data_IF_627159303601
#
_entry.id   IF_627159303601
#
_cell.length_a   1.000
_cell.length_b   1.000
_cell.length_c   1.000
_cell.angle_alpha   90.00
_cell.angle_beta   90.00
_cell.angle_gamma   90.00
#
_symmetry.space_group_name_H-M   'P 1'
#
loop_
_entity.id
_entity.type
_entity.pdbx_description
1 polymer ?
#
# COMPACT_ATOMS: atom_id res chain seq x y z
N UNK A 1 14.52 7.56 7.09
CA UNK A 1 13.99 8.94 6.95
C UNK A 1 13.78 9.73 8.21
N UNK A 2 13.31 8.67 8.99
CA UNK A 2 12.75 9.42 10.67
C UNK A 2 13.98 10.03 11.44
N UNK A 3 14.89 9.37 11.38
CA UNK A 3 16.30 9.86 12.17
C UNK A 3 16.79 11.55 11.16
N UNK A 4 16.34 11.38 9.83
CA UNK A 4 16.53 12.37 8.88
C UNK A 4 15.64 13.80 9.71
N UNK A 5 14.71 13.50 9.99
CA UNK A 5 13.61 14.43 10.19
C UNK A 5 13.69 14.78 11.56
N UNK A 6 14.27 13.79 12.74
CA UNK A 6 14.25 14.11 14.33
C UNK A 6 15.40 15.02 14.19
N UNK A 7 15.93 15.24 13.17
CA UNK A 7 17.29 16.43 13.46
C UNK A 7 16.70 17.88 13.41
N UNK A 8 15.89 18.19 12.53
CA UNK A 8 15.02 19.24 12.93
C UNK A 8 13.79 19.40 13.77
N UNK A 9 14.37 18.73 14.61
CA UNK A 9 13.29 18.96 16.00
C UNK A 9 14.06 19.19 17.28
N UNK A 10 13.30 19.98 18.12
CA UNK A 10 14.15 20.45 18.73
C UNK A 10 13.55 19.21 20.07
N UNK A 11 14.19 18.18 20.87
CA UNK A 11 13.58 17.46 21.01
C UNK A 11 14.60 16.09 21.96
N UNK A 12 14.56 15.87 23.00
CA UNK A 12 15.31 15.16 24.09
C UNK A 12 15.14 13.71 23.63
N UNK A 13 16.99 13.49 23.33
CA UNK A 13 17.27 11.63 22.79
C UNK A 13 16.34 10.73 23.18
N UNK A 14 15.51 10.90 24.56
CA UNK A 14 14.86 10.20 25.15
C UNK A 14 13.58 9.79 24.29
N UNK A 15 13.16 11.22 23.84
CA UNK A 15 11.57 11.66 23.41
C UNK A 15 11.80 11.06 21.72
N UNK A 16 13.18 11.25 21.33
CA UNK A 16 13.14 10.80 19.95
C UNK A 16 13.73 9.26 19.56
N UNK A 17 14.37 8.57 20.75
CA UNK A 17 14.24 7.11 20.89
C UNK A 17 12.83 6.79 20.86
N UNK A 18 11.91 6.85 21.57
CA UNK A 18 10.14 6.84 21.92
C UNK A 18 9.79 6.41 20.48
N UNK A 19 9.72 8.04 19.86
CA UNK A 19 9.16 8.35 18.54
C UNK A 19 9.71 6.96 17.35
N UNK A 20 10.88 6.36 17.59
CA UNK A 20 10.76 5.28 16.82
C UNK A 20 10.86 4.09 17.00
N UNK A 21 10.58 3.83 18.42
CA UNK A 21 10.32 2.36 18.90
C UNK A 21 9.15 2.05 18.88
N UNK A 22 8.84 0.72 18.62
CA UNK A 22 7.80 0.09 19.00
C UNK A 22 7.75 -0.32 20.39
N UNK A 23 6.04 -0.16 20.85
CA UNK A 23 5.58 -0.43 21.95
C UNK A 23 6.04 -2.31 21.93
N UNK A 24 5.40 -2.99 21.30
CA UNK A 24 5.92 -3.95 20.74
C UNK A 24 5.76 -4.96 19.74
N UNK A 25 6.12 -6.22 19.96
CA UNK A 25 6.54 -7.23 18.45
C UNK A 25 6.27 -8.50 19.16
N UNK A 26 5.23 -8.99 18.54
CA UNK A 26 5.08 -10.38 18.46
C UNK A 26 5.12 -11.42 17.24
N UNK A 27 5.96 -12.31 17.46
CA UNK A 27 6.21 -13.29 16.14
C UNK A 27 5.35 -14.45 16.94
N UNK A 28 4.33 -14.68 16.17
CA UNK A 28 4.13 -15.85 16.16
C UNK A 28 4.31 -17.40 15.03
N UNK A 29 4.22 -17.99 15.61
CA UNK A 29 4.65 -19.49 15.04
C UNK A 29 3.90 -20.53 14.78
N UNK A 30 3.17 -21.09 13.52
CA UNK A 30 2.16 -22.09 13.96
C UNK A 30 2.23 -23.51 12.77
N UNK A 31 1.62 -24.32 12.90
CA UNK A 31 1.68 -25.48 11.77
C UNK A 31 0.15 -25.65 10.96
N UNK A 32 0.47 -25.85 9.80
CA UNK A 32 -0.94 -26.01 9.01
C UNK A 32 -0.91 -27.20 8.49
N UNK A 33 -1.65 -28.29 8.35
CA UNK A 33 -1.90 -29.36 7.44
C UNK A 33 -2.30 -28.81 5.99
N UNK A 34 -1.09 -29.32 5.29
CA UNK A 34 -1.51 -28.88 3.52
C UNK A 34 -0.76 -30.26 3.10
N UNK A 35 -1.08 -30.19 1.69
CA UNK A 35 -0.50 -31.55 0.97
C UNK A 35 -0.40 -32.73 1.59
N UNK A 36 -1.14 -32.97 2.54
CA UNK A 36 -0.90 -34.44 3.61
C UNK A 36 0.65 -34.39 4.35
N UNK A 37 0.89 -33.06 4.54
CA UNK A 37 1.85 -32.74 5.35
C UNK A 37 1.90 -31.53 6.72
N UNK A 38 2.85 -31.86 7.80
CA UNK A 38 2.78 -29.76 8.65
C UNK A 38 3.69 -29.20 7.50
N UNK A 39 3.06 -27.75 7.64
CA UNK A 39 3.88 -26.91 7.51
C UNK A 39 4.14 -25.56 7.96
N UNK A 40 5.12 -25.29 8.63
CA UNK A 40 5.47 -24.35 9.66
C UNK A 40 5.43 -22.70 9.11
N UNK A 41 4.67 -22.30 9.72
CA UNK A 41 4.73 -20.51 9.04
C UNK A 41 5.69 -19.65 10.21
N UNK A 42 5.85 -18.52 10.19
CA UNK A 42 6.02 -17.44 11.10
C UNK A 42 5.57 -15.83 10.47
N UNK A 43 5.39 -15.67 11.42
CA UNK A 43 4.63 -13.99 10.87
C UNK A 43 4.82 -13.28 12.28
N UNK A 44 4.29 -12.22 12.08
CA UNK A 44 4.51 -10.94 12.98
C UNK A 44 3.52 -10.27 13.06
N UNK A 45 3.23 -9.21 14.18
CA UNK A 45 2.54 -8.26 14.66
C UNK A 45 2.93 -7.13 15.53
N UNK A 46 3.37 -6.27 14.88
CA UNK A 46 4.62 -4.90 15.87
C UNK A 46 3.34 -4.18 15.79
N UNK A 47 3.53 -3.46 17.10
CA UNK A 47 2.41 -2.22 17.36
C UNK A 47 3.30 -1.18 17.90
N UNK A 48 3.24 -0.12 17.12
CA UNK A 48 4.76 1.11 17.15
C UNK A 48 3.85 1.89 18.20
N UNK A 49 2.72 2.38 18.54
CA UNK A 49 2.34 3.28 19.07
C UNK A 49 0.41 3.23 19.20
N UNK A 50 0.33 3.20 20.26
CA UNK A 50 -1.40 3.25 21.13
C UNK A 50 -1.18 4.28 21.85
N UNK A 51 -1.01 5.50 21.43
CA UNK A 51 -1.32 6.68 21.79
C UNK A 51 -2.80 6.84 21.51
N UNK A 52 -3.39 6.40 20.52
CA UNK A 52 -4.68 5.90 19.93
C UNK A 52 -4.78 5.09 19.46
N UNK A 53 -6.21 4.47 20.17
CA UNK A 53 -6.70 3.22 19.75
C UNK A 53 -7.71 3.16 18.93
N UNK A 54 -8.36 2.38 18.04
CA UNK A 54 -7.13 1.33 17.70
C UNK A 54 -5.74 1.76 17.23
N UNK A 55 -4.97 0.73 16.84
CA UNK A 55 -3.86 1.11 16.07
C UNK A 55 -4.26 0.08 14.76
N UNK A 56 -3.74 0.74 13.86
CA UNK A 56 -3.78 0.45 12.36
C UNK A 56 -2.71 0.10 11.30
N UNK A 57 -2.94 -1.03 11.00
CA UNK A 57 -1.84 -1.29 9.37
C UNK A 57 -2.08 -2.50 9.06
N UNK A 58 -1.63 -2.82 7.99
CA UNK A 58 -1.69 -3.81 7.22
C UNK A 58 -1.25 -5.38 7.16
N UNK A 59 -1.60 -5.91 6.86
CA UNK A 59 -0.59 -7.71 6.94
C UNK A 59 -0.15 -7.94 5.99
N UNK A 60 0.94 -7.76 5.53
CA UNK A 60 1.76 -7.99 4.12
C UNK A 60 2.18 -10.02 4.02
N UNK A 61 1.79 -10.21 2.98
CA UNK A 61 2.58 -11.64 2.37
C UNK A 61 3.72 -11.62 1.87
N UNK A 62 4.70 -11.93 2.41
CA UNK A 62 5.67 -11.34 1.14
C UNK A 62 7.08 -12.68 1.84
N UNK A 63 8.09 -13.38 1.19
CA UNK A 63 9.23 -14.17 1.36
C UNK A 63 9.70 -12.96 2.13
N UNK A 64 10.39 -11.88 1.69
CA UNK A 64 11.10 -10.85 2.55
C UNK A 64 10.61 -10.07 3.46
N UNK A 65 9.21 -10.45 4.25
CA UNK A 65 8.60 -9.93 5.24
C UNK A 65 9.82 -10.71 6.59
N UNK A 66 9.82 -9.58 7.65
CA UNK A 66 10.59 -9.82 8.21
C UNK A 66 10.62 -8.67 9.73
N UNK A 67 11.10 -9.12 11.06
CA UNK A 67 10.94 -8.84 12.13
C UNK A 67 10.96 -7.15 11.86
N UNK A 68 12.18 -6.63 11.67
CA UNK A 68 12.73 -5.57 11.66
C UNK A 68 12.06 -4.54 10.44
N UNK A 69 11.16 -5.11 9.19
CA UNK A 69 10.75 -4.14 8.76
C UNK A 69 9.36 -4.29 9.25
N UNK A 70 8.64 -5.15 9.83
CA UNK A 70 7.77 -5.00 10.43
C UNK A 70 7.22 -4.51 11.14
N UNK A 71 8.40 -3.91 12.65
CA UNK A 71 8.76 -2.72 12.82
C UNK A 71 8.64 -1.33 12.68
N UNK A 72 9.64 -1.21 11.25
CA UNK A 72 9.41 -0.01 10.61
C UNK A 72 8.36 0.42 10.04
N UNK A 73 7.56 -0.43 9.91
CA UNK A 73 6.21 -0.29 8.74
C UNK A 73 5.17 -0.05 10.29
N UNK A 74 5.23 -0.56 11.01
CA UNK A 74 4.56 0.24 11.99
C UNK A 74 4.40 1.56 12.52
N UNK A 75 5.92 1.81 12.71
CA UNK A 75 6.49 3.41 12.58
C UNK A 75 5.48 4.24 11.59
N UNK A 76 5.74 3.57 10.70
CA UNK A 76 5.12 4.90 9.57
C UNK A 76 4.01 4.56 9.35
N UNK A 77 3.21 3.69 9.90
CA UNK A 77 1.57 4.05 9.84
C UNK A 77 1.35 4.56 11.11
N UNK A 78 1.96 5.03 12.19
CA UNK A 78 1.67 6.09 13.17
C UNK A 78 2.27 7.30 12.59
N UNK A 79 2.74 7.62 11.68
CA UNK A 79 3.25 9.17 11.04
C UNK A 79 2.15 9.22 9.98
N UNK A 80 1.92 8.35 9.24
CA UNK A 80 0.66 8.34 7.90
C UNK A 80 -0.63 8.96 8.56
N UNK A 81 -0.88 8.28 9.99
CA UNK A 81 -2.30 8.75 10.59
C UNK A 81 -1.86 10.24 11.09
N UNK A 82 -1.26 10.27 11.61
CA UNK A 82 -0.63 11.77 12.35
C UNK A 82 -0.29 12.56 11.27
N UNK A 83 0.28 12.83 10.29
CA UNK A 83 -0.01 13.85 9.79
C UNK A 83 -0.96 14.25 8.41
N UNK A 84 -2.39 13.36 8.80
CA UNK A 84 -3.53 13.58 8.81
C UNK A 84 -4.67 13.73 9.52
N UNK A 85 -3.93 13.46 10.62
CA UNK A 85 -4.40 13.82 12.00
C UNK A 85 -5.80 13.08 12.10
N UNK A 86 -5.55 11.49 11.24
CA UNK A 86 -6.78 10.34 12.16
C UNK A 86 -6.48 9.98 13.77
N UNK A 87 -7.51 9.08 14.02
CA UNK A 87 -7.56 9.21 15.57
C UNK A 87 -7.25 7.56 15.44
N UNK A 88 -5.96 7.17 14.78
CA UNK A 88 -5.63 5.89 14.93
C UNK A 88 -4.32 5.83 15.47
N UNK A 89 -3.50 4.80 16.36
CA UNK A 89 -2.22 4.24 16.46
C UNK A 89 -1.74 3.50 15.22
N UNK A 90 -0.44 3.04 15.14
CA UNK A 90 0.31 2.39 14.71
C UNK A 90 0.68 0.90 14.64
N UNK A 91 0.53 0.32 13.57
CA UNK A 91 0.58 -1.16 13.53
C UNK A 91 0.79 -1.66 12.17
N UNK A 92 1.29 -2.52 12.05
CA UNK A 92 1.80 -3.77 11.18
C UNK A 92 1.44 -4.91 11.33
N UNK A 93 1.70 -6.34 10.14
CA UNK A 93 1.56 -7.53 10.59
C UNK A 93 2.61 -7.83 8.99
N UNK A 94 3.06 -9.32 9.34
CA UNK A 94 3.39 -10.10 7.88
C UNK A 94 3.85 -11.37 8.14
N UNK A 95 3.35 -11.82 7.50
CA UNK A 95 3.56 -13.57 7.49
C UNK A 95 4.56 -13.49 5.80
N UNK A 96 5.68 -14.52 6.82
CA UNK A 96 6.38 -14.70 5.56
C UNK A 96 6.59 -16.15 4.90
N UNK A 97 5.77 -15.84 3.35
CA UNK A 97 5.14 -16.67 3.15
C UNK A 97 5.05 -16.20 1.16
N UNK A 98 5.23 -16.89 0.16
CA UNK A 98 5.09 -16.41 -1.52
C UNK A 98 3.52 -17.23 -1.81
N UNK A 99 2.28 -16.20 -1.27
CA UNK A 99 1.00 -16.40 -1.90
C UNK A 99 1.02 -17.10 -2.95
N UNK A 100 1.98 -17.06 -4.19
CA UNK A 100 1.87 -17.74 -5.45
C UNK A 100 2.25 -19.49 -5.60
N UNK A 101 3.24 -19.77 -4.39
CA UNK A 101 3.16 -21.31 -4.12
C UNK A 101 2.22 -22.10 -3.98
N UNK A 102 0.84 -21.26 -2.81
CA UNK A 102 -0.49 -21.92 -2.62
C UNK A 102 -0.99 -21.62 -3.07
N UNK A 103 -2.42 -22.33 -3.51
CA UNK A 103 -3.68 -22.10 -4.03
C UNK A 103 -4.54 -21.72 -3.21
N UNK A 104 -5.66 -21.32 -3.88
CA UNK A 104 -6.78 -20.61 -3.10
C UNK A 104 -7.26 -21.04 -1.25
N UNK A 105 -7.36 -22.13 -1.79
CA UNK A 105 -7.94 -23.23 -0.45
C UNK A 105 -6.60 -23.69 0.73
N UNK A 106 -5.33 -23.06 0.24
CA UNK A 106 -4.14 -23.28 1.09
C UNK A 106 -4.32 -22.29 1.65
N UNK A 107 -3.72 -20.95 0.91
CA UNK A 107 -4.11 -19.50 1.08
C UNK A 107 -5.12 -18.83 1.85
N UNK A 108 -6.39 -19.36 2.60
CA UNK A 108 -7.74 -19.20 3.27
C UNK A 108 -7.10 -20.44 4.37
N UNK A 109 -6.95 -21.51 4.40
CA UNK A 109 -6.52 -22.24 5.63
C UNK A 109 -5.09 -21.66 6.69
N UNK A 110 -3.90 -20.90 5.42
CA UNK A 110 -2.96 -20.52 5.93
C UNK A 110 -3.24 -19.24 7.03
N UNK A 111 -4.03 -18.45 6.38
CA UNK A 111 -4.63 -17.34 6.73
C UNK A 111 -5.68 -17.60 8.26
N UNK A 112 -6.65 -18.17 8.06
CA UNK A 112 -7.13 -18.11 9.14
C UNK A 112 -7.01 -18.90 10.34
N UNK A 113 -5.67 -19.47 10.25
CA UNK A 113 -4.73 -20.26 11.27
C UNK A 113 -3.88 -18.89 11.97
N UNK A 114 -3.13 -17.90 10.83
CA UNK A 114 -2.52 -17.32 11.17
C UNK A 114 -3.55 -15.71 11.67
N UNK A 115 -4.61 -15.63 11.48
CA UNK A 115 -5.50 -15.26 12.34
C UNK A 115 -6.09 -15.68 13.65
N UNK A 116 -6.19 -17.14 13.89
CA UNK A 116 -6.67 -17.32 14.60
C UNK A 116 -5.07 -16.90 16.20
N UNK A 117 -4.34 -17.02 15.70
CA UNK A 117 -2.85 -16.75 16.55
C UNK A 117 -2.59 -15.19 17.33
N UNK A 118 -3.39 -14.44 16.01
CA UNK A 118 -3.30 -12.99 16.19
C UNK A 118 -4.91 -12.64 17.26
N UNK A 119 -5.78 -13.34 16.86
CA UNK A 119 -6.98 -12.82 17.88
C UNK A 119 -7.01 -13.88 19.18
N UNK A 120 -6.31 -14.67 19.46
CA UNK A 120 -6.13 -15.01 21.02
C UNK A 120 -5.31 -13.83 21.68
N UNK A 121 -4.46 -13.44 21.28
CA UNK A 121 -3.86 -12.15 21.82
C UNK A 121 -4.34 -10.95 21.77
N UNK A 122 -5.39 -11.05 21.35
CA UNK A 122 -6.24 -9.43 21.02
C UNK A 122 -5.17 -8.63 20.03
N UNK A 123 -4.37 -9.36 19.49
CA UNK A 123 -3.60 -8.52 17.85
C UNK A 123 -4.64 -7.92 16.80
N UNK A 124 -5.67 -8.41 16.80
CA UNK A 124 -6.70 -8.43 15.99
C UNK A 124 -7.93 -8.14 16.98
N UNK A 125 -8.65 -7.12 16.64
CA UNK A 125 -9.83 -6.06 17.90
C UNK A 125 -10.25 -5.04 17.34
N UNK A 126 -11.59 -4.93 17.57
CA UNK A 126 -12.30 -3.75 16.67
C UNK A 126 -11.56 -2.12 17.93
N UNK A 127 -11.11 -2.96 19.04
CA UNK A 127 -10.80 -1.68 20.17
C UNK A 127 -9.65 -1.53 19.75
N UNK A 128 -8.86 -2.26 19.74
CA UNK A 128 -7.49 -2.15 19.90
C UNK A 128 -6.48 -1.89 18.66
N UNK A 129 -6.47 -3.30 17.74
CA UNK A 129 -6.14 -3.48 16.33
C UNK A 129 -6.19 -4.11 15.29
N UNK A 130 -6.36 -2.90 14.62
CA UNK A 130 -7.41 -3.68 13.32
C UNK A 130 -6.37 -3.64 11.97
N UNK A 131 -6.62 -4.86 11.36
CA UNK A 131 -5.95 -4.82 10.25
C UNK A 131 -6.15 -4.20 9.21
N UNK A 132 -5.31 -4.41 8.05
CA UNK A 132 -5.85 -3.67 6.42
C UNK A 132 -5.28 -5.01 5.79
N UNK A 133 -5.62 -4.74 4.38
CA UNK A 133 -4.63 -5.37 3.15
C UNK A 133 -3.37 -4.70 3.26
N UNK A 134 -2.75 -5.12 2.33
CA UNK A 134 -1.23 -4.73 2.27
C UNK A 134 -0.84 -5.63 1.00
N UNK A 135 0.43 -5.56 0.43
CA UNK A 135 0.99 -6.47 0.21
C UNK A 135 0.89 -7.97 -0.12
N UNK A 136 0.41 -8.86 -1.12
CA UNK A 136 0.18 -10.29 -0.66
C UNK A 136 -0.94 -10.51 -0.60
N UNK A 137 -1.72 -9.57 0.38
CA UNK A 137 -3.12 -9.59 0.74
C UNK A 137 -4.43 -8.87 -0.13
N UNK A 138 -5.26 -9.49 0.11
CA UNK A 138 -6.44 -8.59 -0.93
C UNK A 138 -7.80 -8.48 0.41
N UNK A 139 -9.08 -7.94 -0.25
CA UNK A 139 -9.91 -7.94 0.48
C UNK A 139 -10.46 -9.18 0.87
N UNK A 140 -10.17 -10.67 0.17
CA UNK A 140 -10.22 -11.87 0.10
C UNK A 140 -10.01 -12.38 1.69
N UNK A 141 -8.76 -12.11 1.73
CA UNK A 141 -8.04 -12.56 3.01
C UNK A 141 -8.45 -11.28 4.70
N UNK A 142 -8.66 -10.53 4.22
CA UNK A 142 -9.59 -9.49 5.22
C UNK A 142 -11.17 -10.15 5.17
N UNK A 143 -11.42 -10.85 4.38
CA UNK A 143 -12.50 -11.81 4.62
C UNK A 143 -12.62 -12.81 5.65
N UNK A 144 -12.05 -13.31 5.26
CA UNK A 144 -11.59 -14.85 6.15
C UNK A 144 -10.95 -14.37 7.56
N UNK A 145 -9.90 -13.22 8.07
CA UNK A 145 -10.05 -12.98 8.78
C UNK A 145 -10.81 -12.52 9.80
N UNK A 146 -11.81 -11.40 9.36
CA UNK A 146 -13.09 -11.14 9.83
C UNK A 146 -14.64 -12.33 9.84
N UNK A 147 -14.28 -13.37 9.35
CA UNK A 147 -15.27 -14.58 9.85
C UNK A 147 -14.34 -15.18 10.68
N UNK A 148 -13.26 -15.52 11.11
CA UNK A 148 -12.48 -16.30 11.88
C UNK A 148 -12.98 -15.28 12.84
N UNK A 149 -12.84 -14.14 13.31
CA UNK A 149 -12.71 -13.32 14.24
C UNK A 149 -14.53 -13.50 14.60
N UNK A 150 -15.24 -13.74 14.16
CA UNK A 150 -16.55 -13.59 14.08
C UNK A 150 -16.88 -15.54 15.22
N UNK A 151 -16.43 -16.12 14.73
CA UNK A 151 -16.34 -17.70 15.11
C UNK A 151 -15.75 -17.84 16.50
N UNK A 152 -14.68 -16.54 16.68
CA UNK A 152 -13.59 -16.74 18.13
C UNK A 152 -14.28 -15.71 19.20
N UNK A 153 -14.91 -15.22 18.76
CA UNK A 153 -15.25 -13.43 19.48
C UNK A 153 -16.78 -13.88 19.10
N UNK A 154 -17.94 -14.69 19.41
CA UNK A 154 -19.43 -14.41 18.83
C UNK A 154 -20.19 -13.42 19.34
N UNK A 155 -19.62 -12.90 20.45
CA UNK A 155 -20.88 -11.85 21.56
C UNK A 155 -20.13 -10.81 21.23
N UNK A 156 -18.96 -10.34 20.62
CA UNK A 156 -18.08 -8.75 20.10
C UNK A 156 -19.46 -8.43 18.85
N UNK A 157 -20.34 -7.57 19.53
CA UNK A 157 -20.84 -6.43 18.68
C UNK A 157 -20.58 -5.67 17.24
N UNK A 158 -19.66 -5.37 17.53
CA UNK A 158 -18.62 -4.89 16.50
C UNK A 158 -17.75 -5.63 15.95
N UNK A 159 -17.76 -7.23 16.09
CA UNK A 159 -16.98 -7.90 15.10
C UNK A 159 -16.64 -7.86 13.70
N UNK A 160 -17.50 -6.45 13.02
CA UNK A 160 -17.64 -6.09 11.68
C UNK A 160 -16.18 -5.26 11.72
N UNK A 161 -16.00 -4.84 12.46
CA UNK A 161 -15.09 -3.81 12.72
C UNK A 161 -13.65 -4.11 12.80
N UNK A 162 -12.92 -5.69 13.50
CA UNK A 162 -11.56 -6.06 13.70
C UNK A 162 -11.14 -5.83 12.63
N UNK A 163 -11.56 -6.00 10.85
CA UNK A 163 -10.48 -5.24 9.89
C UNK A 163 -11.37 -4.27 9.20
N UNK A 164 -10.40 -3.81 8.09
CA UNK A 164 -10.82 -2.48 7.11
C UNK A 164 -10.56 -3.71 5.91
N UNK A 165 -11.06 -3.06 4.79
CA UNK A 165 -10.55 -3.43 3.27
C UNK A 165 -11.17 -4.79 3.13
N UNK A 166 -12.64 -5.23 3.61
CA UNK A 166 -13.09 -6.37 3.35
C UNK A 166 -14.39 -5.81 1.97
N UNK A 167 -14.52 -7.43 1.34
CA UNK A 167 -15.68 -6.66 0.23
C UNK A 167 -16.88 -5.72 0.37
N UNK A 168 -18.03 -5.16 0.22
CA UNK A 168 -19.08 -4.38 0.28
C UNK A 168 -19.96 -5.84 0.54
N UNK A 169 -20.37 -6.59 -0.05
CA UNK A 169 -20.97 -7.37 0.33
C UNK A 169 -20.55 -8.08 1.79
N UNK A 170 -19.28 -8.07 2.26
CA UNK A 170 -19.31 -8.56 3.51
C UNK A 170 -18.87 -7.65 4.58
N UNK A 171 -19.65 -6.62 4.43
CA UNK A 171 -19.58 -4.89 5.44
C UNK A 171 -18.43 -3.98 4.88
N UNK A 172 -17.56 -4.58 3.99
CA UNK A 172 -16.61 -3.54 3.69
C UNK A 172 -17.23 -2.33 3.00
N UNK A 173 -16.47 -1.13 3.20
CA UNK A 173 -17.02 0.20 2.47
C UNK A 173 -16.49 0.56 0.88
N UNK A 174 -17.20 0.76 -0.03
CA UNK A 174 -17.02 0.99 -1.54
C UNK A 174 -15.48 2.41 -1.44
N UNK A 175 -15.46 2.32 -2.41
CA UNK A 175 -13.77 3.08 -2.72
C UNK A 175 -12.72 2.94 -2.02
N UNK A 176 -13.12 1.71 -1.55
CA UNK A 176 -11.28 1.37 -0.77
C UNK A 176 -10.46 0.86 -1.35
N UNK A 177 -10.48 0.57 -2.78
CA UNK A 177 -10.14 0.10 -4.13
C UNK A 177 -8.99 1.31 -4.39
N UNK A 178 -9.54 2.41 -4.58
CA UNK A 178 -9.18 3.59 -5.70
C UNK A 178 -8.80 4.73 -4.74
N UNK A 179 -9.30 4.75 -3.18
CA UNK A 179 -8.63 5.78 -2.32
C UNK A 179 -7.05 6.11 -2.34
N UNK A 180 -6.48 4.70 -2.36
CA UNK A 180 -4.72 5.47 -2.49
C UNK A 180 -4.26 6.63 -3.51
N UNK A 181 -5.24 5.79 -4.75
CA UNK A 181 -4.82 6.41 -5.80
C UNK A 181 -5.24 7.94 -5.83
N UNK A 182 -6.27 7.75 -5.76
CA UNK A 182 -7.32 9.39 -5.26
C UNK A 182 -6.61 9.77 -4.20
N UNK A 183 -6.10 9.62 -2.81
CA UNK A 183 -5.53 10.55 -2.27
C UNK A 183 -3.93 11.34 -2.97
N UNK A 184 -2.99 10.17 -3.98
CA UNK A 184 -2.46 11.00 -4.75
C UNK A 184 -2.57 11.90 -5.75
N UNK A 185 -3.79 11.68 -6.81
CA UNK A 185 -4.26 12.71 -6.94
C UNK A 185 -4.51 14.50 -6.18
N UNK A 186 -5.09 14.48 -4.96
CA UNK A 186 -5.60 15.27 -4.13
C UNK A 186 -3.86 15.85 -4.09
N UNK A 187 -2.78 15.23 -3.32
CA UNK A 187 -1.73 15.77 -3.38
C UNK A 187 -0.99 16.67 -4.59
N UNK A 188 -1.31 16.10 -5.61
CA UNK A 188 -0.76 16.44 -7.11
C UNK A 188 -1.41 17.99 -6.81
N UNK A 189 -2.70 17.88 -7.03
CA UNK A 189 -3.72 19.06 -6.95
C UNK A 189 -3.49 20.01 -5.88
N UNK A 190 -2.97 19.97 -4.96
CA UNK A 190 -2.64 20.64 -3.77
C UNK A 190 -1.26 21.46 -3.79
N UNK A 191 -0.53 20.56 -4.58
CA UNK A 191 0.84 20.95 -4.92
C UNK A 191 0.77 22.25 -5.83
N UNK A 192 -0.33 22.53 -7.10
CA UNK A 192 -0.64 22.96 -8.11
C UNK A 192 -1.34 23.84 -7.43
N UNK A 193 -2.02 24.05 -6.50
CA UNK A 193 -2.60 25.26 -6.00
C UNK A 193 -1.25 26.00 -4.52
N UNK A 194 -0.46 25.52 -4.35
CA UNK A 194 0.67 26.33 -3.92
C UNK A 194 2.01 27.04 -4.96
N UNK A 195 1.90 28.18 -5.33
CA UNK A 195 2.35 29.09 -5.79
C UNK A 195 3.75 29.29 -5.05
N UNK A 196 3.84 29.30 -4.00
CA UNK A 196 5.96 29.45 -3.33
C UNK A 196 6.02 28.09 -4.22
N UNK A 197 5.97 26.65 -3.76
CA UNK A 197 5.63 25.97 -4.10
C UNK A 197 6.74 25.82 -6.09
N UNK A 198 5.65 26.08 -6.69
CA UNK A 198 5.59 25.79 -8.02
C UNK A 198 6.61 26.87 -8.17
N UNK A 199 6.80 28.14 -7.86
CA UNK A 199 7.79 29.30 -7.81
C UNK A 199 9.62 28.96 -7.76
N UNK A 200 9.48 27.81 -6.62
CA UNK A 200 10.86 27.40 -6.12
C UNK A 200 11.59 26.20 -7.17
N UNK A 201 10.14 25.48 -7.95
CA UNK A 201 10.91 24.34 -8.90
C UNK A 201 10.64 25.37 -10.00
N UNK A 202 9.92 26.33 -10.67
CA UNK A 202 9.75 27.16 -11.83
C UNK A 202 8.84 26.46 -12.44
N UNK A 203 7.72 25.89 -11.84
CA UNK A 203 6.45 25.32 -12.32
C UNK A 203 5.84 26.60 -12.64
N UNK A 204 4.74 26.38 -13.90
CA UNK A 204 3.61 27.07 -14.13
C UNK A 204 2.67 26.62 -13.11
N UNK A 205 1.24 27.31 -12.80
CA UNK A 205 0.59 26.70 -12.48
C UNK A 205 -1.06 25.76 -13.17
N UNK A 206 -0.45 26.30 -14.41
CA UNK A 206 -1.88 25.61 -15.61
C UNK A 206 -1.21 23.68 -15.67
N UNK A 207 -1.65 22.93 -14.87
CA UNK A 207 -1.76 21.25 -14.88
C UNK A 207 -1.98 21.06 -16.46
N UNK A 208 -3.05 21.32 -17.19
CA UNK A 208 -3.10 20.64 -18.32
C UNK A 208 -2.06 21.30 -19.50
N UNK A 209 -0.93 22.07 -19.32
CA UNK A 209 0.21 21.56 -20.27
C UNK A 209 0.93 20.87 -19.61
N UNK A 210 0.75 20.01 -18.43
CA UNK A 210 1.95 18.92 -17.72
C UNK A 210 1.39 17.94 -18.76
N UNK A 211 2.31 17.13 -18.65
CA UNK A 211 2.76 15.47 -18.93
C UNK A 211 3.72 14.82 -17.37
N UNK A 212 3.06 13.70 -17.15
CA UNK A 212 3.58 12.71 -15.80
C UNK A 212 3.85 11.32 -16.98
N UNK A 213 4.45 10.75 -15.77
CA UNK A 213 5.11 9.08 -16.06
C UNK A 213 4.77 8.74 -14.77
N UNK A 214 3.62 7.16 -15.00
CA UNK A 214 3.78 6.50 -13.68
C UNK A 214 4.51 5.08 -13.78
N UNK A 215 4.96 4.62 -12.35
CA UNK A 215 5.96 3.86 -12.44
C UNK A 215 5.14 2.82 -11.40
N UNK A 216 4.96 1.30 -12.20
CA UNK A 216 3.84 0.40 -11.40
C UNK A 216 2.47 0.70 -11.58
N UNK A 217 1.87 0.24 -12.42
CA UNK A 217 0.44 0.06 -12.80
C UNK A 217 -0.48 -1.07 -12.51
N UNK A 218 -0.09 -1.03 -11.06
CA UNK A 218 -0.71 -1.73 -9.68
C UNK A 218 -2.32 -0.80 -9.52
N UNK A 219 -2.79 -1.00 -8.56
CA UNK A 219 -3.84 -0.32 -7.65
C UNK A 219 -3.60 0.71 -7.61
N UNK A 220 -2.87 1.31 -7.04
CA UNK A 220 -2.38 2.67 -6.47
C UNK A 220 -2.19 3.34 -7.87
N UNK A 221 -1.28 3.14 -8.66
CA UNK A 221 -0.72 3.48 -10.13
C UNK A 221 -2.07 3.90 -11.36
N UNK A 222 -2.55 2.39 -11.23
CA UNK A 222 -3.67 2.95 -12.06
C UNK A 222 -4.48 3.97 -11.78
N UNK A 223 -5.11 3.63 -10.65
CA UNK A 223 -6.35 5.10 -9.92
C UNK A 223 -5.13 6.33 -9.65
N UNK A 224 -4.54 6.65 -9.35
CA UNK A 224 -3.88 7.25 -9.64
C UNK A 224 -3.39 8.20 -11.05
N UNK A 225 -3.18 7.15 -11.89
CA UNK A 225 -2.66 7.82 -13.29
C UNK A 225 -4.29 8.03 -13.73
N UNK A 226 -5.12 7.64 -13.51
CA UNK A 226 -6.67 7.54 -14.29
C UNK A 226 -6.85 8.87 -13.52
N UNK A 227 -6.86 8.88 -12.47
CA UNK A 227 -7.80 10.60 -11.80
C UNK A 227 -6.83 11.80 -12.16
N UNK A 228 -5.56 11.42 -12.29
CA UNK A 228 -4.67 12.76 -12.94
C UNK A 228 -4.79 13.56 -14.00
N UNK A 229 -4.83 11.78 -14.91
CA UNK A 229 -5.68 12.41 -16.32
C UNK A 229 -7.01 13.07 -16.39
N UNK A 230 -8.01 12.24 -15.71
CA UNK A 230 -9.22 12.84 -16.09
C UNK A 230 -10.09 14.07 -15.32
N UNK A 231 -9.14 14.25 -14.02
CA UNK A 231 -9.68 15.04 -13.22
C UNK A 231 -9.23 16.47 -13.29
N UNK A 232 -7.76 16.27 -13.50
CA UNK A 232 -6.66 17.17 -13.47
C UNK A 232 -5.97 17.47 -15.00
N UNK A 233 -6.79 16.67 -15.63
CA UNK A 233 -6.40 16.82 -17.69
C UNK A 233 -4.51 16.49 -17.46
N UNK A 234 -4.41 16.37 -16.80
CA UNK A 234 -2.58 16.16 -16.62
C UNK A 234 -2.23 15.29 -17.47
N UNK A 235 -1.37 15.10 -19.16
CA UNK A 235 -1.38 13.62 -19.91
C UNK A 235 -0.54 13.06 -19.59
N UNK A 236 -0.78 11.63 -19.34
CA UNK A 236 -0.23 10.42 -19.16
C UNK A 236 1.21 10.26 -20.70
N UNK A 237 2.39 9.99 -20.45
CA UNK A 237 3.20 10.13 -21.36
C UNK A 237 3.69 8.53 -21.41
N UNK A 238 4.15 8.07 -20.29
CA UNK A 238 4.64 7.09 -19.59
C UNK A 238 3.85 6.71 -18.89
N UNK A 239 4.50 4.91 -18.94
CA UNK A 239 4.05 3.98 -17.77
C UNK A 239 5.08 2.95 -18.04
N UNK A 240 5.95 2.59 -17.03
CA UNK A 240 6.92 2.06 -16.41
C UNK A 240 6.74 0.77 -15.66
N UNK A 241 6.55 -0.59 -15.70
CA UNK A 241 6.62 -1.64 -15.23
C UNK A 241 8.11 -2.53 -15.05
N UNK A 242 7.74 -3.79 -14.14
CA UNK A 242 9.17 -4.62 -13.66
C UNK A 242 9.90 -5.22 -15.25
N UNK A 243 8.99 -5.64 -16.24
CA UNK A 243 9.51 -6.19 -17.34
C UNK A 243 9.03 -5.01 -18.52
N UNK A 244 9.04 -4.07 -18.57
CA UNK A 244 9.42 -3.18 -19.42
C UNK A 244 8.33 -2.27 -19.52
N UNK A 245 8.40 -0.95 -20.22
CA UNK A 245 7.09 0.60 -20.44
C UNK A 245 7.21 0.81 -21.73
N UNK A 246 6.14 1.66 -21.49
CA UNK A 246 5.37 2.31 -23.32
C UNK A 246 5.57 3.81 -22.65
N UNK A 247 5.91 4.58 -24.22
CA UNK A 247 6.14 6.16 -23.94
C UNK A 247 5.08 6.88 -25.47
N UNK A 248 4.48 7.02 -24.91
CA UNK A 248 3.73 7.95 -25.95
C UNK A 248 3.49 9.58 -25.65
N UNK A 249 4.03 10.62 -26.80
CA UNK A 249 3.88 11.70 -26.06
C UNK A 249 2.41 12.70 -26.60
N UNK A 250 1.73 11.63 -27.41
CA UNK A 250 0.59 12.05 -27.45
C UNK A 250 -0.40 11.60 -26.44
N UNK A 251 -0.03 10.93 -25.56
CA UNK A 251 -0.91 10.27 -24.75
C UNK A 251 -1.20 9.07 -24.77
N UNK A 252 -1.50 8.46 -23.75
CA UNK A 252 -1.92 7.34 -23.23
C UNK A 252 -3.05 6.66 -22.36
N UNK A 253 -4.13 6.18 -22.80
CA UNK A 253 -5.20 5.67 -22.47
C UNK A 253 -4.71 4.60 -21.31
N UNK A 254 -5.18 5.14 -19.60
CA UNK A 254 -4.84 4.61 -18.88
C UNK A 254 -5.38 3.10 -18.60
N UNK A 255 -7.36 2.84 -19.01
CA UNK A 255 -7.81 1.86 -18.90
C UNK A 255 -7.46 0.80 -20.30
N UNK A 256 -6.87 1.72 -21.04
CA UNK A 256 -6.81 0.47 -22.14
C UNK A 256 -5.56 -0.10 -21.86
N UNK A 257 -4.57 0.96 -21.59
CA UNK A 257 -2.89 -0.02 -21.00
C UNK A 257 -2.83 -0.93 -20.03
N UNK A 258 -3.94 -0.12 -19.04
CA UNK A 258 -4.35 -1.51 -18.14
C UNK A 258 -4.95 -2.83 -18.42
N UNK A 259 -5.76 -2.68 -18.94
CA UNK A 259 -6.27 -3.76 -19.34
C UNK A 259 -5.56 -4.84 -20.71
N UNK A 260 -4.28 -3.98 -21.52
CA UNK A 260 -3.92 -4.72 -21.93
C UNK A 260 -2.88 -5.39 -21.30
N UNK A 261 -2.39 -4.94 -20.42
CA UNK A 261 -1.21 -5.28 -19.24
C UNK A 261 -1.93 -6.55 -18.34
N UNK A 262 -3.10 -6.71 -18.15
CA UNK A 262 -3.88 -7.45 -17.55
C UNK A 262 -3.96 -8.85 -18.44
N UNK A 263 -4.25 -8.78 -19.81
CA UNK A 263 -4.13 -9.69 -20.59
C UNK A 263 -3.17 -10.24 -21.36
N UNK A 264 -1.73 -9.52 -21.75
CA UNK A 264 -0.69 -9.85 -21.88
C UNK A 264 0.45 -10.35 -21.12
N UNK A 265 0.40 -9.53 -19.19
CA UNK A 265 1.48 -9.77 -19.09
C UNK A 265 2.93 -8.60 -18.63
N UNK A 266 2.38 -8.46 -20.12
CA UNK A 266 3.81 -7.16 -20.74
C UNK A 266 3.36 -6.17 -21.38
N UNK A 267 3.65 -5.31 -22.02
CA UNK A 267 3.73 -3.82 -22.69
C UNK A 267 4.22 -4.35 -24.24
N UNK A 268 4.83 -5.60 -24.42
CA UNK A 268 5.70 -5.62 -25.43
C UNK A 268 4.12 -5.63 -26.87
N UNK A 269 4.91 -5.18 -27.79
CA UNK A 269 3.48 -4.69 -29.00
C UNK A 269 2.22 -4.37 -28.59
N UNK A 270 2.67 -3.06 -27.39
CA UNK A 270 1.00 -2.43 -27.14
C UNK A 270 1.45 -1.22 -28.33
N UNK A 271 -0.21 -1.16 -28.85
CA UNK A 271 -0.39 -0.38 -29.80
C UNK A 271 -0.11 1.15 -29.63
N UNK A 272 0.32 1.65 -30.39
CA UNK A 272 0.54 3.51 -30.72
C UNK A 272 1.43 4.03 -29.43
N UNK A 273 2.05 2.97 -29.20
CA UNK A 273 2.73 3.70 -28.19
C UNK A 273 4.59 2.62 -28.09
N UNK A 274 5.74 3.46 -28.18
CA UNK A 274 6.98 2.87 -28.02
C UNK A 274 6.87 1.99 -26.99
N UNK A 275 7.58 0.75 -27.23
CA UNK A 275 8.28 0.10 -26.12
C UNK A 275 9.12 0.31 -25.74
N UNK A 276 9.72 0.14 -24.46
CA UNK A 276 10.62 0.84 -23.93
C UNK A 276 10.71 -0.81 -22.82
N UNK A 277 12.14 -1.10 -23.14
CA UNK A 277 12.80 -2.71 -22.54
C UNK A 277 13.23 -2.60 -21.17
N UNK A 278 14.07 -1.57 -20.78
CA UNK A 278 14.31 -1.37 -19.75
C UNK A 278 14.06 0.20 -18.92
N UNK A 279 12.47 0.75 -18.24
CA UNK A 279 12.37 1.65 -18.03
C UNK A 279 12.29 1.75 -17.05
N UNK A 280 13.44 1.27 -15.82
CA UNK A 280 14.02 1.90 -14.97
C UNK A 280 15.05 2.38 -15.10
N UNK A 281 16.29 2.74 -15.94
CA UNK A 281 17.02 3.12 -16.38
C UNK A 281 16.33 4.33 -17.00
N UNK A 282 16.28 5.63 -15.92
CA UNK A 282 15.80 6.64 -15.99
C UNK A 282 15.76 7.63 -17.05
N UNK A 283 17.04 7.67 -17.78
CA UNK A 283 17.99 7.88 -19.04
C UNK A 283 17.11 7.96 -19.65
N UNK A 284 16.20 7.03 -20.31
CA UNK A 284 15.64 7.35 -21.78
C UNK A 284 14.44 7.92 -21.33
N UNK A 285 13.81 7.98 -20.53
CA UNK A 285 12.15 8.82 -19.98
C UNK A 285 12.71 10.19 -20.08
N UNK A 286 13.87 10.37 -19.44
CA UNK A 286 14.27 11.94 -19.65
C UNK A 286 14.93 12.43 -20.51
N UNK A 287 15.34 12.09 -21.64
CA UNK A 287 16.47 12.33 -23.08
C UNK A 287 15.88 13.48 -23.69
N UNK A 288 14.79 13.00 -23.49
CA UNK A 288 13.50 13.84 -24.57
C UNK A 288 12.95 15.06 -24.35
N UNK A 289 13.28 15.55 -22.78
CA UNK A 289 12.74 16.30 -22.27
C UNK A 289 13.53 17.94 -22.18
N UNK A 290 12.38 18.91 -22.42
CA UNK A 290 12.23 20.02 -22.08
C UNK A 290 11.31 20.33 -20.24
N UNK A 291 12.38 20.53 -19.51
CA UNK A 291 12.03 21.22 -18.53
C UNK A 291 10.42 20.42 -17.57
N UNK A 292 10.27 20.11 -17.54
CA UNK A 292 8.47 19.85 -17.22
C UNK A 292 7.64 18.05 -16.63
N UNK A 293 8.73 17.34 -16.45
CA UNK A 293 7.96 15.87 -16.19
C UNK A 293 7.39 16.00 -14.54
N UNK A 294 6.61 15.49 -13.60
CA UNK A 294 6.54 15.18 -12.72
C UNK A 294 6.78 13.37 -13.20
N UNK A 295 7.19 13.02 -12.04
CA UNK A 295 7.83 11.26 -11.56
C UNK A 295 6.97 11.14 -10.70
N UNK A 296 5.94 10.53 -10.74
CA UNK A 296 5.46 9.62 -9.47
C UNK A 296 5.72 8.19 -9.34
N UNK A 297 6.76 7.93 -8.19
CA UNK A 297 7.04 7.05 -7.75
C UNK A 297 5.74 6.16 -7.14
N UNK A 298 4.92 5.12 -7.24
CA UNK A 298 4.21 4.69 -6.53
C UNK A 298 4.54 3.43 -5.96
#
# INVERSE_FOLDING_TARGET
FVNKALKFLDISPGLANKIITCNSTYTVRFGVRLRGEIHTFEGWRSVHSEHMEPTKGGIRFDLATHLAEDEALAALMSYKNAIINVPFGGSKGGLKINPADWDKKEIEKITRRFAQELIKRDLISPSQNVPAPDIGTSSTEMAWIADEYRKIKPTDINSSACVTGKPANKNGLEGREEATGRGVQYIVREFFRNEELLKLIKFTPLMEDKTFIVQGLGNVGYHAAKFISEDNQIKLIGIAEHNGGIHNIQGINVDHAKNYFIKHGSFKDYPKALFVKDPVSYTHLRAHETSLHLVCRL
#
